data_IF_711584679974
#
_entry.id   IF_711584679974
#
_cell.length_a   1.000
_cell.length_b   1.000
_cell.length_c   1.000
_cell.angle_alpha   90.00
_cell.angle_beta   90.00
_cell.angle_gamma   90.00
#
_symmetry.space_group_name_H-M   'P 1'
#
loop_
_entity.id
_entity.type
_entity.pdbx_description
1 polymer ?
#
# COMPACT_ATOMS: atom_id res chain seq x y z
N UNK A 1 12.57 8.48 -26.36
CA UNK A 1 11.92 7.46 -25.87
C UNK A 1 11.71 7.00 -26.51
N UNK A 2 12.17 5.55 -26.98
CA UNK A 2 11.67 3.89 -27.40
C UNK A 2 10.10 3.52 -26.02
N UNK A 3 9.11 3.83 -26.48
CA UNK A 3 8.20 2.93 -26.07
C UNK A 3 8.29 1.53 -25.57
N UNK A 4 9.40 1.28 -24.45
CA UNK A 4 9.19 0.06 -24.24
C UNK A 4 9.02 -0.48 -23.55
N UNK A 5 8.05 -1.58 -23.86
CA UNK A 5 7.28 -2.50 -22.74
C UNK A 5 8.19 -3.68 -22.01
N UNK A 6 7.97 -3.72 -21.11
CA UNK A 6 9.09 -4.85 -20.13
C UNK A 6 8.54 -6.03 -20.29
N UNK A 7 9.05 -7.31 -20.51
CA UNK A 7 8.67 -8.53 -20.44
C UNK A 7 8.84 -8.88 -18.83
N UNK A 8 8.21 -10.04 -18.80
CA UNK A 8 7.67 -10.23 -17.35
C UNK A 8 9.31 -10.74 -16.43
N UNK A 9 10.24 -10.99 -17.51
CA UNK A 9 11.84 -11.31 -16.94
C UNK A 9 12.18 -10.02 -16.67
N UNK A 10 12.10 -8.81 -17.43
CA UNK A 10 12.10 -7.43 -16.57
C UNK A 10 11.32 -6.64 -15.52
N UNK A 11 10.41 -7.23 -15.45
CA UNK A 11 9.12 -6.60 -14.59
C UNK A 11 9.94 -7.35 -13.16
N UNK A 12 10.60 -8.61 -12.78
CA UNK A 12 11.13 -9.50 -11.81
C UNK A 12 12.51 -8.61 -11.93
N UNK A 13 13.31 -8.81 -12.20
CA UNK A 13 14.70 -7.80 -12.34
C UNK A 13 14.52 -6.50 -11.80
N UNK A 14 13.38 -5.74 -12.09
CA UNK A 14 13.04 -4.07 -12.08
C UNK A 14 12.43 -4.66 -10.59
N UNK A 15 12.13 -5.71 -9.93
CA UNK A 15 11.34 -5.91 -8.82
C UNK A 15 9.67 -4.85 -8.83
N UNK A 16 9.63 -4.91 -10.14
CA UNK A 16 8.18 -4.42 -10.64
C UNK A 16 7.08 -6.00 -9.88
N UNK A 17 6.66 -6.16 -8.68
CA UNK A 17 5.86 -7.09 -8.05
C UNK A 17 4.65 -7.07 -8.47
N UNK A 18 4.09 -8.71 -9.23
CA UNK A 18 2.83 -8.89 -9.78
C UNK A 18 1.83 -9.61 -8.91
N UNK A 19 2.39 -9.50 -7.59
CA UNK A 19 1.44 -10.34 -6.95
C UNK A 19 0.17 -10.01 -6.49
N UNK A 20 -1.34 -10.94 -5.98
CA UNK A 20 -2.16 -10.90 -5.59
C UNK A 20 -2.65 -10.35 -4.18
N UNK A 21 -1.88 -8.77 -4.11
CA UNK A 21 -2.60 -7.64 -3.08
C UNK A 21 -3.96 -7.58 -3.19
N UNK A 22 -4.56 -7.79 -1.89
CA UNK A 22 -6.17 -7.53 -1.95
C UNK A 22 -6.49 -6.50 -1.07
N UNK A 23 -7.93 -6.03 -0.98
CA UNK A 23 -8.48 -5.10 0.07
C UNK A 23 -8.59 -5.37 1.40
N UNK A 24 -8.62 -4.77 2.28
CA UNK A 24 -8.56 -5.06 3.85
C UNK A 24 -10.17 -4.29 3.35
N UNK A 25 -11.05 -5.33 3.82
CA UNK A 25 -12.16 -5.09 4.19
C UNK A 25 -13.07 -4.76 5.58
N UNK A 26 -11.81 -5.86 6.60
CA UNK A 26 -12.16 -5.37 8.39
C UNK A 26 -11.63 -4.16 8.62
N UNK A 27 -12.09 -3.63 9.50
CA UNK A 27 -11.78 -2.47 10.53
C UNK A 27 -10.87 -2.95 11.47
N UNK A 28 -10.08 -2.03 11.84
CA UNK A 28 -8.95 -2.53 13.35
C UNK A 28 -7.83 -1.97 12.55
N UNK A 29 -6.56 -2.56 13.99
CA UNK A 29 -5.27 -2.19 14.20
C UNK A 29 -4.78 -3.47 13.04
N UNK A 30 -3.71 -3.32 12.23
CA UNK A 30 -2.74 -4.30 11.83
C UNK A 30 -1.62 -3.89 11.51
N UNK A 31 -0.46 -4.52 12.11
CA UNK A 31 1.05 -4.65 12.06
C UNK A 31 1.47 -4.86 10.66
N UNK A 32 1.52 -4.52 9.84
CA UNK A 32 2.28 -4.59 8.81
C UNK A 32 3.56 -4.19 8.38
N UNK A 33 4.46 -4.57 7.24
CA UNK A 33 5.63 -4.76 6.46
C UNK A 33 4.82 -3.76 5.56
N UNK A 34 5.71 -2.48 5.14
CA UNK A 34 5.01 -1.57 3.48
C UNK A 34 6.53 -2.16 2.49
N UNK A 35 5.69 -3.09 1.73
CA UNK A 35 6.31 -3.87 1.14
C UNK A 35 6.64 -2.44 -0.47
N UNK A 36 5.87 -1.95 -0.55
CA UNK A 36 5.99 -1.34 -1.69
C UNK A 36 5.18 0.06 -2.04
N UNK A 37 5.83 1.28 -2.86
CA UNK A 37 4.81 2.21 -2.96
C UNK A 37 4.70 2.68 -4.55
N UNK A 38 3.60 2.64 -5.03
CA UNK A 38 3.79 3.13 -6.27
C UNK A 38 2.77 4.39 -6.74
N UNK A 39 3.23 5.28 -7.24
CA UNK A 39 2.79 6.80 -7.21
C UNK A 39 1.58 6.38 -8.83
N UNK A 40 0.88 7.07 -8.52
CA UNK A 40 -0.59 7.64 -9.76
C UNK A 40 -0.67 9.04 -9.91
N UNK A 41 -0.68 9.59 -11.11
CA UNK A 41 -0.60 11.04 -10.73
C UNK A 41 -1.48 12.19 -9.82
N UNK A 42 -2.42 11.69 -8.91
CA UNK A 42 -3.02 12.12 -7.91
C UNK A 42 -3.18 11.38 -6.39
N UNK A 43 -2.71 9.90 -6.49
CA UNK A 43 -2.44 9.21 -5.55
C UNK A 43 -1.46 8.20 -5.64
N UNK A 44 -1.15 7.63 -4.09
CA UNK A 44 -0.07 6.95 -4.07
C UNK A 44 -0.87 5.16 -3.40
N UNK A 45 -0.35 4.16 -4.53
CA UNK A 45 -1.34 2.85 -3.97
C UNK A 45 0.26 2.42 -2.89
N UNK A 46 -0.06 1.71 -2.18
CA UNK A 46 1.15 1.49 -0.94
C UNK A 46 0.46 -0.13 -0.89
N UNK A 47 1.84 -0.59 -0.65
CA UNK A 47 1.25 -2.23 -0.37
C UNK A 47 1.86 -2.81 0.56
N UNK A 48 1.41 -4.17 1.33
CA UNK A 48 2.00 -4.36 3.19
C UNK A 48 1.24 -5.64 2.68
N UNK A 49 2.42 -6.35 3.53
CA UNK A 49 2.12 -7.46 4.07
C UNK A 49 2.14 -7.64 5.68
N UNK A 50 0.79 -7.92 5.90
CA UNK A 50 0.19 -8.08 7.89
C UNK A 50 0.80 -9.23 8.16
N UNK A 51 0.87 -9.39 9.61
CA UNK A 51 1.75 -10.42 10.37
C UNK A 51 1.15 -11.69 9.99
N UNK A 52 -0.05 -12.15 9.70
CA UNK A 52 -0.79 -12.88 9.53
C UNK A 52 -0.25 -13.26 7.94
N UNK A 53 0.48 -12.89 7.22
CA UNK A 53 1.15 -13.11 5.74
C UNK A 53 -0.29 -12.87 4.85
N UNK A 54 -1.29 -12.05 5.21
CA UNK A 54 -1.99 -11.11 4.43
C UNK A 54 -1.49 -10.01 3.80
N UNK A 55 -1.55 -9.82 2.12
CA UNK A 55 -1.09 -9.43 1.31
C UNK A 55 -2.05 -8.02 0.77
N UNK A 56 -1.69 -7.10 1.50
CA UNK A 56 -2.93 -5.89 1.19
C UNK A 56 -2.98 -4.29 0.66
N UNK A 57 -3.31 -3.59 -0.39
CA UNK A 57 -2.78 -2.72 -0.79
C UNK A 57 -4.04 -1.80 -0.16
N UNK A 58 -3.94 -0.32 0.00
CA UNK A 58 -4.55 0.83 -0.12
C UNK A 58 -3.92 1.73 -1.02
N UNK A 59 -5.13 2.63 -1.25
CA UNK A 59 -4.75 4.13 -1.58
C UNK A 59 -4.71 5.14 -0.94
N UNK A 60 -3.82 6.30 -1.02
CA UNK A 60 -3.70 7.55 -0.46
C UNK A 60 -3.69 8.44 -0.88
N UNK A 61 -4.43 9.35 -0.81
CA UNK A 61 -4.40 10.73 -1.58
C UNK A 61 -3.55 12.29 -1.55
N UNK A 62 -3.60 12.80 -2.30
CA UNK A 62 -2.42 14.00 -2.48
C UNK A 62 -3.31 14.83 -1.30
N UNK A 63 -4.38 15.18 -1.60
CA UNK A 63 -5.08 16.00 -0.36
C UNK A 63 -5.17 15.52 1.36
N UNK A 64 -4.65 14.53 1.57
CA UNK A 64 -4.57 13.87 2.83
C UNK A 64 -3.29 13.62 2.74
N UNK A 65 -2.07 14.18 2.07
CA UNK A 65 -0.51 14.35 2.31
C UNK A 65 0.06 12.99 2.38
N UNK A 66 -0.72 11.86 1.15
CA UNK A 66 -0.66 10.64 1.16
C UNK A 66 -0.49 9.89 2.69
N UNK A 67 -1.03 10.30 3.49
CA UNK A 67 -1.56 9.84 5.18
C UNK A 67 0.52 9.51 5.26
N UNK A 68 1.16 10.78 4.82
CA UNK A 68 2.91 10.46 5.42
C UNK A 68 3.51 9.18 4.29
N UNK A 69 2.76 8.14 4.06
CA UNK A 69 3.67 7.30 3.11
C UNK A 69 5.16 8.14 2.04
N UNK A 70 4.61 8.80 1.68
CA UNK A 70 5.92 9.20 0.52
C UNK A 70 6.58 9.32 1.34
N UNK A 71 7.39 9.88 2.51
CA UNK A 71 8.41 9.45 3.88
C UNK A 71 8.57 8.35 4.10
N UNK A 72 7.84 7.33 4.37
CA UNK A 72 8.27 6.53 4.98
C UNK A 72 9.31 5.14 3.97
N UNK A 73 9.91 4.86 4.39
CA UNK A 73 11.06 3.95 3.67
C UNK A 73 10.37 2.31 3.51
N UNK A 74 10.26 1.87 2.20
CA UNK A 74 10.04 0.38 2.03
C UNK A 74 10.65 -0.73 3.02
N UNK A 75 9.88 -1.61 3.86
CA UNK A 75 10.60 -2.33 4.48
C UNK A 75 10.35 -2.22 6.02
N UNK A 76 9.35 -0.50 6.22
CA UNK A 76 9.07 0.04 7.78
C UNK A 76 8.53 -0.61 8.02
N UNK A 77 8.51 -1.14 9.10
CA UNK A 77 6.95 -1.87 10.37
C UNK A 77 6.56 -0.57 10.57
N UNK A 78 4.88 -1.21 10.40
CA UNK A 78 3.87 -0.32 10.34
C UNK A 78 2.36 -0.56 11.40
N UNK A 79 1.94 -0.07 12.18
CA UNK A 79 0.53 -0.01 12.50
C UNK A 79 -0.18 0.68 11.94
N UNK A 80 -0.99 -0.17 10.63
CA UNK A 80 -1.78 0.41 9.87
C UNK A 80 -3.38 0.80 10.98
N UNK A 81 -4.46 1.56 10.70
CA UNK A 81 -5.59 1.83 11.22
C UNK A 81 -6.55 1.99 10.18
N UNK A 82 -7.37 0.80 10.59
CA UNK A 82 -8.56 0.79 9.11
C UNK A 82 -9.94 1.10 10.45
N UNK A 83 -10.66 2.50 9.59
CA UNK A 83 -11.66 2.55 10.22
C UNK A 83 -13.24 2.30 9.59
N UNK A 84 -14.03 1.99 9.66
CA UNK A 84 -15.38 1.97 9.15
C UNK A 84 -16.13 3.27 8.85
N UNK A 85 -16.83 3.86 8.18
CA UNK A 85 -17.58 4.87 7.94
C UNK A 85 -18.90 4.59 8.10
N UNK A 86 -20.36 5.58 7.98
CA UNK A 86 -21.37 5.31 8.14
C UNK A 86 -21.90 4.02 7.43
N UNK A 87 -21.57 4.48 6.10
CA UNK A 87 -21.85 3.21 5.04
C UNK A 87 -21.16 1.64 5.07
N UNK A 88 -20.83 1.65 6.55
CA UNK A 88 -19.91 0.24 6.39
C UNK A 88 -18.93 -0.02 5.38
N UNK A 89 -18.28 0.82 4.73
CA UNK A 89 -17.20 0.82 3.98
C UNK A 89 -15.76 0.93 4.80
N UNK A 90 -14.37 0.37 4.71
CA UNK A 90 -13.91 0.04 5.45
C UNK A 90 -12.48 0.63 5.08
N UNK A 91 -11.84 1.50 5.48
CA UNK A 91 -10.86 2.32 4.56
C UNK A 91 -9.33 2.52 5.94
N UNK A 92 -8.65 2.78 5.12
CA UNK A 92 -7.07 3.26 5.92
C UNK A 92 -7.38 4.28 5.89
N UNK A 93 -7.23 4.98 7.77
CA UNK A 93 -7.84 5.87 7.95
C UNK A 93 -6.26 7.09 8.65
N UNK A 94 -5.25 5.98 9.28
CA UNK A 94 -4.47 6.64 9.66
C UNK A 94 -2.93 5.54 9.37
N UNK A 95 -1.79 5.78 9.75
CA UNK A 95 -0.74 5.36 10.18
C UNK A 95 0.32 5.50 10.88
N UNK A 96 1.06 4.84 11.92
CA UNK A 96 2.33 4.89 12.51
C UNK A 96 3.17 4.19 12.61
N UNK A 97 4.75 4.38 12.78
CA UNK A 97 5.93 4.10 12.50
C UNK A 97 5.89 3.04 14.06
N UNK A 98 6.11 1.75 13.77
CA UNK A 98 6.58 0.92 15.48
C UNK A 98 8.19 0.59 15.25
#
# INVERSE_FOLDING_TARGET
MEDKVYTQNELKAQNIITTDYVLNLEPGKFIAVLDMKAEARNCLRVFFTFEDSRKVMATTQWWQRYLGFYEIPVGTHLLLHYRENSRKEVYLDEVERI
#
